data_IF_468840555319
#
_entry.id   IF_468840555319
#
_cell.length_a   1.000
_cell.length_b   1.000
_cell.length_c   1.000
_cell.angle_alpha   90.00
_cell.angle_beta   90.00
_cell.angle_gamma   90.00
#
_symmetry.space_group_name_H-M   'P 1'
#
loop_
_entity.id
_entity.type
_entity.pdbx_description
1 polymer ?
#
# COMPACT_ATOMS: atom_id res chain seq x y z
N UNK A 1 3.74 32.72 -2.39
CA UNK A 1 5.32 32.78 -1.80
C UNK A 1 4.88 32.02 -0.61
N UNK A 2 4.37 30.33 -1.30
CA UNK A 2 4.64 29.50 -2.58
C UNK A 2 5.72 30.01 -3.68
N UNK A 3 6.30 28.81 -4.18
CA UNK A 3 7.46 28.02 -3.70
C UNK A 3 8.25 28.71 -4.95
N UNK A 4 9.48 29.08 -4.16
CA UNK A 4 10.76 29.27 -5.42
C UNK A 4 11.46 27.97 -5.65
N UNK A 5 11.95 26.80 -6.56
CA UNK A 5 10.62 26.46 -7.14
C UNK A 5 11.18 25.32 -8.26
N UNK A 6 12.18 25.06 -8.79
CA UNK A 6 12.89 24.96 -10.28
C UNK A 6 12.15 23.41 -10.47
N UNK A 7 12.39 22.18 -9.47
CA UNK A 7 11.83 20.99 -10.03
C UNK A 7 11.25 20.22 -8.65
N UNK A 8 10.10 20.73 -8.12
CA UNK A 8 9.33 19.80 -6.92
C UNK A 8 9.13 18.96 -7.87
N UNK A 9 8.79 18.31 -9.22
CA UNK A 9 9.24 17.27 -10.28
C UNK A 9 10.04 17.35 -10.82
N UNK A 10 10.94 16.49 -11.74
CA UNK A 10 11.75 16.66 -12.31
C UNK A 10 11.38 17.38 -13.64
N UNK A 11 11.99 18.00 -13.98
CA UNK A 11 12.43 18.45 -15.75
C UNK A 11 13.16 16.92 -16.50
N UNK A 12 12.25 16.78 -17.92
CA UNK A 12 12.66 15.42 -19.11
C UNK A 12 14.18 15.46 -19.00
N UNK A 13 14.86 14.42 -18.00
CA UNK A 13 16.11 14.56 -17.61
C UNK A 13 17.13 14.41 -16.80
N UNK A 14 16.38 14.69 -15.60
CA UNK A 14 17.06 14.79 -14.24
C UNK A 14 16.95 13.45 -13.48
N UNK A 15 18.36 12.60 -13.14
CA UNK A 15 18.09 11.37 -12.12
C UNK A 15 16.98 11.11 -11.34
N UNK A 16 16.29 10.33 -11.09
CA UNK A 16 14.43 10.45 -11.00
C UNK A 16 14.81 9.62 -9.31
N UNK A 17 16.04 9.63 -9.04
CA UNK A 17 16.76 8.82 -7.83
C UNK A 17 16.32 9.59 -6.50
N UNK A 18 16.36 10.75 -6.31
CA UNK A 18 16.23 11.38 -5.04
C UNK A 18 15.26 13.12 -5.46
N UNK A 19 13.88 12.65 -5.11
CA UNK A 19 13.07 14.04 -5.37
C UNK A 19 12.60 14.24 -4.55
N UNK A 20 12.86 15.29 -3.91
CA UNK A 20 12.48 16.73 -2.60
C UNK A 20 11.05 15.89 -2.27
N UNK A 21 10.18 15.40 -3.36
CA UNK A 21 8.58 15.20 -2.57
C UNK A 21 8.63 13.71 -1.85
N UNK A 22 9.58 12.76 -2.34
CA UNK A 22 9.81 11.95 -1.84
C UNK A 22 10.59 12.12 -0.02
N UNK A 23 11.53 12.82 0.00
CA UNK A 23 11.55 13.42 1.49
C UNK A 23 10.52 13.69 2.09
N UNK A 24 9.58 14.62 1.85
CA UNK A 24 8.61 14.97 2.40
C UNK A 24 7.36 14.17 2.85
N UNK A 25 7.09 13.21 1.59
CA UNK A 25 6.24 12.05 2.55
C UNK A 25 6.96 10.62 3.20
N UNK A 26 8.22 10.65 2.86
CA UNK A 26 8.38 9.54 3.60
C UNK A 26 8.84 9.85 5.06
N UNK A 27 9.65 10.60 5.42
CA UNK A 27 10.01 11.10 6.75
C UNK A 27 8.30 11.14 7.75
N UNK A 28 7.60 11.83 7.44
CA UNK A 28 6.36 11.31 8.63
C UNK A 28 6.16 9.94 8.50
N UNK A 29 6.30 9.14 7.51
CA UNK A 29 5.86 7.86 7.58
C UNK A 29 6.87 7.04 8.35
N UNK A 30 8.22 7.13 8.23
CA UNK A 30 8.86 6.41 8.91
C UNK A 30 9.29 6.62 10.29
N UNK A 31 8.43 7.90 10.90
CA UNK A 31 7.62 8.50 12.53
C UNK A 31 6.26 7.64 12.81
N UNK A 32 5.39 7.51 12.35
CA UNK A 32 4.86 6.44 12.80
C UNK A 32 5.49 5.00 12.52
N UNK A 33 6.17 4.35 12.15
CA UNK A 33 6.92 2.86 13.03
C UNK A 33 8.13 3.47 13.97
N UNK A 34 7.84 4.62 14.51
CA UNK A 34 8.97 4.96 15.99
C UNK A 34 10.00 5.55 15.40
N UNK A 35 10.72 6.05 14.20
CA UNK A 35 11.54 6.64 13.69
C UNK A 35 11.88 7.61 13.40
N UNK A 36 11.84 8.35 14.51
CA UNK A 36 12.01 9.96 14.59
C UNK A 36 13.22 10.98 14.11
N UNK A 37 13.98 10.45 13.33
CA UNK A 37 15.63 11.15 12.74
C UNK A 37 15.36 12.26 13.15
N UNK A 38 15.64 12.31 14.95
CA UNK A 38 15.81 13.88 15.43
C UNK A 38 16.47 14.52 15.32
N UNK A 39 17.93 13.81 14.82
CA UNK A 39 19.57 14.63 14.60
C UNK A 39 19.44 15.36 13.02
N UNK A 40 18.06 14.57 12.18
CA UNK A 40 18.13 15.38 11.16
C UNK A 40 17.14 16.64 10.87
N UNK A 41 16.40 16.75 12.21
CA UNK A 41 15.24 18.04 12.34
C UNK A 41 15.74 18.60 13.01
N UNK A 42 16.65 18.06 14.01
CA UNK A 42 17.28 19.34 14.72
C UNK A 42 19.00 20.07 14.21
N UNK A 43 19.29 19.53 12.71
CA UNK A 43 20.50 20.06 12.18
C UNK A 43 21.40 20.08 12.93
N UNK A 44 21.99 18.61 13.89
CA UNK A 44 23.29 18.08 14.59
C UNK A 44 23.95 17.26 13.85
N UNK A 45 22.76 16.64 12.60
CA UNK A 45 23.93 16.13 11.77
C UNK A 45 25.09 17.06 11.00
N UNK A 46 25.87 17.25 11.16
CA UNK A 46 27.41 18.15 10.21
C UNK A 46 27.24 17.56 9.25
N UNK A 47 26.29 18.15 7.78
CA UNK A 47 25.72 17.49 6.60
C UNK A 47 27.26 18.06 6.03
N UNK A 48 28.38 16.53 6.50
CA UNK A 48 29.11 16.91 4.97
C UNK A 48 29.50 17.26 3.50
N UNK A 49 28.02 17.89 3.54
CA UNK A 49 27.94 18.49 2.07
C UNK A 49 27.51 20.06 2.07
N UNK A 50 27.92 20.78 1.57
CA UNK A 50 27.14 22.24 1.33
C UNK A 50 25.83 22.54 1.58
N UNK A 51 25.83 23.17 2.50
CA UNK A 51 24.59 23.55 2.88
C UNK A 51 24.77 25.14 3.00
N UNK A 52 23.56 26.12 3.15
CA UNK A 52 24.11 27.24 2.81
C UNK A 52 22.39 27.84 4.38
N UNK A 53 23.16 28.73 5.15
CA UNK A 53 22.11 29.59 5.56
C UNK A 53 21.53 30.85 4.94
N UNK A 54 22.47 31.19 3.83
CA UNK A 54 22.47 32.13 3.26
C UNK A 54 21.19 32.51 1.69
N UNK A 55 19.53 32.58 2.08
CA UNK A 55 19.02 32.03 1.40
C UNK A 55 19.27 32.70 -0.31
N UNK A 56 19.87 33.80 -0.72
CA UNK A 56 19.97 34.13 -1.94
C UNK A 56 21.31 32.77 -2.57
N UNK A 57 21.97 32.43 -1.53
CA UNK A 57 22.73 31.46 -2.18
C UNK A 57 22.03 30.20 -2.38
N UNK A 58 21.25 29.69 -1.57
CA UNK A 58 20.17 28.53 -1.59
C UNK A 58 18.97 28.60 -3.01
N UNK A 59 18.66 30.03 -3.49
CA UNK A 59 17.84 30.38 -4.35
C UNK A 59 18.49 29.91 -6.13
N UNK A 60 20.50 30.49 -5.49
CA UNK A 60 20.59 30.30 -7.47
C UNK A 60 20.89 29.20 -7.63
N UNK A 61 21.21 28.00 -6.69
CA UNK A 61 21.97 26.93 -7.05
C UNK A 61 21.31 25.77 -6.26
N UNK A 62 20.78 24.77 -7.09
CA UNK A 62 19.79 23.74 -7.07
C UNK A 62 20.25 22.60 -6.20
N UNK A 63 22.09 22.46 -6.16
CA UNK A 63 22.83 21.63 -5.74
C UNK A 63 22.84 21.92 -4.77
N UNK A 64 22.48 22.95 -3.84
CA UNK A 64 22.83 22.97 -2.50
C UNK A 64 21.83 23.01 -1.46
N UNK A 65 21.68 22.42 -0.37
CA UNK A 65 20.33 22.13 0.59
C UNK A 65 20.25 23.47 1.50
N UNK A 66 19.32 23.70 2.08
CA UNK A 66 18.98 24.78 3.16
C UNK A 66 19.61 23.95 4.98
N UNK A 67 20.68 25.05 5.20
CA UNK A 67 20.65 23.99 6.50
C UNK A 67 19.31 23.72 6.79
N UNK A 68 19.29 23.12 8.47
CA UNK A 68 18.43 22.91 9.12
C UNK A 68 18.62 23.74 10.26
N UNK A 69 18.06 24.72 10.74
CA UNK A 69 17.38 25.12 11.96
C UNK A 69 16.75 24.95 12.74
N UNK A 70 17.20 25.01 14.17
CA UNK A 70 16.85 24.58 15.28
C UNK A 70 15.29 24.99 15.50
N UNK A 71 14.33 24.74 15.18
CA UNK A 71 13.04 25.23 15.74
C UNK A 71 12.01 24.36 16.94
N UNK A 72 11.55 25.25 17.54
CA UNK A 72 11.06 24.00 19.00
C UNK A 72 9.37 24.08 18.10
N UNK A 73 9.02 24.43 16.89
CA UNK A 73 7.66 24.19 16.89
C UNK A 73 7.67 23.23 15.90
N UNK A 74 8.98 22.77 15.17
CA UNK A 74 8.96 21.82 14.38
C UNK A 74 8.59 20.44 15.15
N UNK A 75 9.82 20.29 16.49
CA UNK A 75 9.81 19.44 17.48
C UNK A 75 8.20 18.97 18.58
N UNK A 76 7.20 20.10 18.48
CA UNK A 76 5.70 20.06 18.93
C UNK A 76 4.95 20.00 17.89
N UNK A 77 5.40 20.00 16.75
CA UNK A 77 4.20 19.16 15.51
C UNK A 77 4.78 18.18 15.41
N UNK A 78 5.78 17.53 15.38
CA UNK A 78 6.18 16.14 15.30
C UNK A 78 5.69 15.38 16.12
N UNK A 79 5.47 16.12 17.59
CA UNK A 79 4.97 15.25 19.05
C UNK A 79 3.45 14.97 18.56
N UNK A 80 2.82 16.00 18.65
CA UNK A 80 1.59 15.91 18.26
C UNK A 80 1.30 15.11 16.81
N UNK A 81 1.54 15.15 16.13
CA UNK A 81 1.83 13.93 15.05
C UNK A 81 1.67 12.66 15.29
N UNK A 82 2.72 12.36 16.11
CA UNK A 82 2.59 11.21 16.78
C UNK A 82 1.71 10.38 17.70
N UNK A 83 1.35 11.70 18.59
CA UNK A 83 0.28 11.35 19.93
C UNK A 83 -0.83 11.00 18.83
N UNK A 84 -1.48 11.63 17.75
CA UNK A 84 -2.83 11.67 16.63
C UNK A 84 -2.33 10.56 16.17
N UNK A 85 -1.16 9.96 15.77
CA UNK A 85 -1.18 8.76 14.79
C UNK A 85 -1.35 7.66 16.03
N UNK A 86 -0.69 7.94 16.89
CA UNK A 86 -0.73 6.61 18.18
C UNK A 86 -2.21 6.43 18.58
N UNK A 87 -2.60 7.54 19.09
CA UNK A 87 -3.89 7.03 20.03
C UNK A 87 -5.18 7.38 19.53
N UNK A 88 -4.99 8.09 18.22
CA UNK A 88 -6.45 9.00 17.65
C UNK A 88 -6.37 7.68 16.17
N UNK A 89 -5.66 7.09 15.56
CA UNK A 89 -5.42 6.67 13.96
C UNK A 89 -6.12 5.24 14.61
N UNK A 90 -4.86 4.56 15.55
CA UNK A 90 -4.96 3.55 15.22
C UNK A 90 -6.44 2.87 16.12
N UNK A 91 -6.23 3.12 17.54
CA UNK A 91 -7.81 3.32 18.11
C UNK A 91 -9.06 3.34 17.56
N UNK A 92 -9.07 3.96 16.30
CA UNK A 92 -9.98 4.07 15.44
C UNK A 92 -9.85 3.32 14.27
N UNK A 93 -8.91 2.98 13.81
CA UNK A 93 -9.02 1.78 12.92
C UNK A 93 -9.25 0.50 13.05
N UNK A 94 -8.41 0.32 15.00
CA UNK A 94 -8.90 -0.89 15.57
C UNK A 94 -10.45 -0.92 15.73
N UNK A 95 -11.29 0.48 16.31
CA UNK A 95 -12.47 0.27 16.29
C UNK A 95 -13.48 0.29 15.22
N UNK A 96 -12.92 0.68 13.76
CA UNK A 96 -13.36 0.28 12.42
C UNK A 96 -13.34 -0.95 11.96
N UNK A 97 -12.52 -1.67 12.20
CA UNK A 97 -11.78 -3.24 12.02
C UNK A 97 -13.07 -4.14 12.86
N UNK A 98 -12.82 -3.82 14.34
CA UNK A 98 -14.01 -5.03 15.14
C UNK A 98 -14.97 -4.03 15.08
N UNK A 99 -15.68 -2.96 14.44
CA UNK A 99 -17.28 -2.41 13.77
C UNK A 99 -17.33 -3.42 12.55
N UNK A 100 -16.28 -3.67 11.69
CA UNK A 100 -16.62 -3.59 10.52
C UNK A 100 -16.64 -5.55 10.66
N UNK A 101 -15.49 -6.01 10.97
CA UNK A 101 -15.70 -7.45 11.66
C UNK A 101 -16.97 -8.25 12.47
N UNK A 102 -17.76 -7.30 12.79
CA UNK A 102 -19.03 -8.16 13.74
C UNK A 102 -19.86 -7.90 12.44
N UNK A 103 -19.90 -6.90 11.39
CA UNK A 103 -21.23 -6.78 10.29
C UNK A 103 -20.71 -8.13 9.33
N UNK A 104 -19.33 -7.95 8.98
CA UNK A 104 -18.69 -8.86 7.73
C UNK A 104 -18.99 -10.24 8.60
N UNK A 105 -18.90 -10.64 9.26
CA UNK A 105 -18.56 -12.06 10.16
C UNK A 105 -20.06 -12.32 10.37
N UNK A 106 -21.02 -11.80 10.22
CA UNK A 106 -22.95 -12.40 10.47
C UNK A 106 -22.63 -12.73 9.11
N UNK A 107 -22.46 -11.53 7.46
CA UNK A 107 -23.05 -12.16 6.32
C UNK A 107 -21.87 -13.13 5.85
N UNK A 108 -20.69 -13.50 6.35
CA UNK A 108 -19.71 -14.40 5.37
C UNK A 108 -20.24 -15.69 6.61
N UNK A 109 -20.81 -16.22 7.42
CA UNK A 109 -21.12 -16.91 8.25
C UNK A 109 -22.09 -17.64 7.34
N UNK A 110 -22.97 -16.60 6.84
CA UNK A 110 -24.35 -17.41 5.94
C UNK A 110 -23.73 -17.81 4.86
N UNK A 111 -22.88 -16.62 4.37
CA UNK A 111 -22.35 -17.32 2.54
C UNK A 111 -21.58 -18.60 3.00
N UNK A 112 -20.63 -18.33 3.88
CA UNK A 112 -19.68 -19.68 4.23
C UNK A 112 -20.58 -21.26 4.61
N UNK A 113 -21.96 -21.09 5.16
CA UNK A 113 -22.57 -22.11 5.19
C UNK A 113 -23.75 -22.09 3.67
N UNK A 114 -23.81 -21.31 2.88
CA UNK A 114 -24.24 -21.90 1.71
C UNK A 114 -22.93 -22.16 0.48
N UNK A 115 -21.89 -21.62 0.67
CA UNK A 115 -21.12 -21.91 0.31
C UNK A 115 -20.80 -23.81 0.37
N UNK A 116 -20.90 -24.20 1.55
CA UNK A 116 -20.40 -25.08 2.06
C UNK A 116 -21.49 -26.16 1.79
N UNK A 117 -22.97 -25.98 1.61
CA UNK A 117 -24.12 -26.54 1.61
C UNK A 117 -23.75 -27.20 -0.20
N UNK A 118 -23.66 -26.00 -1.07
CA UNK A 118 -23.45 -26.11 -2.83
C UNK A 118 -22.40 -27.21 -2.85
N UNK A 119 -21.15 -27.13 -1.88
CA UNK A 119 -19.90 -27.68 -2.09
C UNK A 119 -20.32 -29.34 -2.01
N UNK A 120 -20.92 -29.57 -0.45
CA UNK A 120 -21.43 -30.75 -0.25
C UNK A 120 -22.66 -31.48 -1.35
N UNK A 121 -23.32 -30.34 -1.73
CA UNK A 121 -24.49 -30.80 -2.97
C UNK A 121 -23.91 -31.44 -4.25
N UNK A 122 -23.02 -30.41 -4.43
CA UNK A 122 -22.15 -30.52 -5.76
C UNK A 122 -20.82 -31.87 -5.40
N UNK A 123 -20.44 -32.33 -4.66
CA UNK A 123 -19.47 -33.49 -4.22
C UNK A 123 -20.72 -34.95 -4.26
N UNK A 124 -21.71 -35.10 -3.62
CA UNK A 124 -22.68 -36.24 -3.56
C UNK A 124 -22.98 -36.79 -5.17
N UNK A 125 -22.79 -35.70 -5.96
CA UNK A 125 -23.54 -36.19 -7.41
C UNK A 125 -22.68 -36.21 -8.31
N UNK A 126 -21.28 -36.17 -7.24
CA UNK A 126 -20.24 -36.69 -8.92
C UNK A 126 -19.53 -37.68 -8.35
N UNK A 127 -19.43 -38.32 -9.36
CA UNK A 127 -18.26 -39.92 -9.02
C UNK A 127 -16.90 -39.43 -8.92
N UNK A 128 -16.31 -40.32 -7.90
CA UNK A 128 -14.92 -40.28 -8.10
C UNK A 128 -14.02 -39.67 -9.07
N UNK A 129 -12.66 -38.98 -8.93
CA UNK A 129 -12.27 -38.43 -10.41
C UNK A 129 -11.86 -39.33 -11.19
N UNK A 130 -11.00 -40.63 -10.89
CA UNK A 130 -10.71 -41.97 -11.99
C UNK A 130 -11.70 -42.33 -12.56
N UNK A 131 -12.73 -42.22 -12.05
CA UNK A 131 -14.35 -42.88 -12.84
C UNK A 131 -14.74 -41.54 -13.52
N UNK A 132 -14.90 -40.40 -13.08
CA UNK A 132 -15.48 -39.47 -14.19
C UNK A 132 -15.09 -38.89 -15.29
N UNK A 133 -13.93 -39.20 -14.98
CA UNK A 133 -12.52 -39.23 -16.75
C UNK A 133 -13.41 -40.38 -17.78
N UNK A 134 -12.98 -41.52 -17.60
CA UNK A 134 -13.37 -42.72 -18.34
C UNK A 134 -14.50 -42.44 -18.67
N UNK A 135 -15.75 -42.22 -17.74
CA UNK A 135 -17.24 -41.96 -18.47
C UNK A 135 -17.25 -41.12 -19.29
N UNK A 136 -16.81 -40.04 -19.13
CA UNK A 136 -16.60 -38.55 -20.02
C UNK A 136 -16.08 -39.01 -21.08
N UNK A 137 -15.34 -39.41 -21.00
CA UNK A 137 -14.13 -39.88 -22.50
C UNK A 137 -14.82 -40.58 -23.50
N UNK A 138 -15.70 -41.99 -22.42
CA UNK A 138 -16.56 -42.93 -23.05
C UNK A 138 -18.02 -41.85 -23.86
N UNK A 139 -18.39 -41.60 -23.34
CA UNK A 139 -19.53 -40.39 -23.78
C UNK A 139 -19.47 -39.93 -24.90
N UNK A 140 -18.06 -38.72 -24.93
CA UNK A 140 -17.42 -37.69 -25.88
C UNK A 140 -17.59 -38.61 -26.86
N UNK A 141 -17.23 -40.20 -26.95
CA UNK A 141 -16.64 -40.81 -27.92
C UNK A 141 -17.98 -40.93 -28.92
N UNK A 142 -18.41 -42.06 -28.02
CA UNK A 142 -20.23 -42.14 -28.55
C UNK A 142 -20.91 -40.97 -29.17
N UNK A 143 -20.55 -39.26 -28.89
CA UNK A 143 -21.50 -38.34 -29.10
C UNK A 143 -20.76 -38.15 -30.42
N UNK A 144 -19.41 -38.60 -30.68
CA UNK A 144 -19.00 -37.95 -31.74
C UNK A 144 -18.93 -38.85 -33.11
N UNK A 145 -19.10 -40.27 -32.49
CA UNK A 145 -19.23 -41.28 -33.15
C UNK A 145 -21.01 -41.45 -33.70
N UNK A 146 -22.12 -41.02 -32.98
CA UNK A 146 -23.38 -40.68 -33.52
C UNK A 146 -23.35 -39.31 -34.40
N UNK A 147 -22.89 -38.24 -33.88
CA UNK A 147 -22.66 -37.08 -34.79
C UNK A 147 -22.30 -37.74 -36.19
N UNK A 148 -21.68 -38.59 -36.50
CA UNK A 148 -20.59 -38.75 -37.68
C UNK A 148 -21.50 -39.69 -38.59
N UNK A 149 -22.28 -40.54 -37.97
CA UNK A 149 -23.95 -41.45 -38.31
C UNK A 149 -24.66 -40.89 -38.80
N UNK A 150 -24.80 -39.37 -38.52
CA UNK A 150 -26.07 -38.89 -38.89
C UNK A 150 -25.40 -37.76 -40.46
N UNK A 151 -23.83 -37.28 -40.44
CA UNK A 151 -23.61 -36.61 -41.89
C UNK A 151 -23.72 -37.89 -42.81
N UNK A 152 -23.12 -39.14 -43.08
CA UNK A 152 -23.09 -39.61 -44.25
C UNK A 152 -24.21 -40.69 -44.08
#
# INVERSE_FOLDING_TARGET
>A
MYPNHRDMWPNYGADTAHWRIWKIVSLPYWQLYGELFLDELKGETNSNGTCTYVESEWESNPDIERCVEYDWAIMVIAAMYMLISNLLLFNLIIALFSYRFKEVQNNSDRLWKYWRFATIKDYSTRLPVPFNKEINKTLKKRMIQEKRRIID
#
